data_IF_014376738784
#
_entry.id   IF_014376738784
#
_cell.length_a   1.000
_cell.length_b   1.000
_cell.length_c   1.000
_cell.angle_alpha   90.00
_cell.angle_beta   90.00
_cell.angle_gamma   90.00
#
_symmetry.space_group_name_H-M   'P 1'
#
loop_
_entity.id
_entity.type
_entity.pdbx_description
1 polymer ?
#
# COMPACT_ATOMS: atom_id res chain seq x y z
N UNK A 1 113.51 43.19 104.79
CA UNK A 1 113.97 42.23 104.75
C UNK A 1 112.86 41.29 103.82
N UNK A 2 113.09 40.56 102.33
CA UNK A 2 112.31 40.27 101.58
C UNK A 2 111.89 38.76 102.26
N UNK A 3 110.65 38.47 101.53
CA UNK A 3 110.19 37.19 100.97
C UNK A 3 108.88 37.33 100.35
N UNK A 4 108.86 37.76 99.34
CA UNK A 4 107.63 38.20 98.53
C UNK A 4 107.49 36.44 97.94
N UNK A 5 106.41 35.70 99.01
CA UNK A 5 105.88 34.06 98.32
C UNK A 5 104.31 34.67 97.37
N UNK A 6 104.68 34.61 96.46
CA UNK A 6 103.82 35.05 95.63
C UNK A 6 102.55 34.34 95.43
N UNK A 7 101.56 35.24 95.92
CA UNK A 7 99.94 34.32 96.44
C UNK A 7 99.54 34.86 94.88
N UNK A 8 99.56 33.42 94.04
CA UNK A 8 98.41 34.13 92.82
C UNK A 8 97.26 34.56 93.05
N UNK A 9 96.83 35.69 93.48
CA UNK A 9 95.51 35.95 93.70
C UNK A 9 94.11 35.86 92.12
N UNK A 10 93.29 34.79 92.45
CA UNK A 10 92.36 34.78 91.78
C UNK A 10 92.44 35.10 90.20
N UNK A 11 92.47 33.52 89.76
CA UNK A 11 92.35 32.90 88.24
C UNK A 11 91.23 33.60 87.85
N UNK A 12 91.42 34.96 86.59
CA UNK A 12 90.51 35.12 85.88
C UNK A 12 90.65 34.15 84.66
N UNK A 13 89.22 33.06 85.01
CA UNK A 13 89.07 32.06 83.44
C UNK A 13 88.91 33.26 82.35
N UNK A 14 90.02 33.07 81.33
CA UNK A 14 89.84 34.09 80.10
C UNK A 14 88.66 33.88 79.17
N UNK A 15 88.30 32.30 79.50
CA UNK A 15 87.06 31.71 78.74
C UNK A 15 85.97 31.65 79.20
N UNK A 16 85.51 32.44 80.22
CA UNK A 16 84.64 32.00 81.26
C UNK A 16 84.29 33.81 81.18
N UNK A 17 84.58 34.88 80.16
CA UNK A 17 84.85 36.26 80.54
C UNK A 17 83.92 36.89 79.36
N UNK A 18 82.64 37.24 79.29
CA UNK A 18 82.04 38.05 78.77
C UNK A 18 82.61 38.75 77.10
N UNK A 19 83.58 39.15 77.65
CA UNK A 19 84.26 40.48 76.92
C UNK A 19 84.92 39.54 75.54
N UNK A 20 85.65 38.35 76.19
CA UNK A 20 86.24 37.57 75.21
C UNK A 20 85.77 36.68 74.33
N UNK A 21 84.14 36.50 74.87
CA UNK A 21 83.31 35.42 74.23
C UNK A 21 83.11 35.58 72.78
N UNK A 22 83.36 36.44 71.80
CA UNK A 22 83.11 36.73 70.68
C UNK A 22 84.60 36.44 69.60
N UNK A 23 85.67 35.92 70.44
CA UNK A 23 86.94 36.03 69.88
C UNK A 23 87.21 34.55 69.92
N UNK A 24 86.05 33.50 70.52
CA UNK A 24 86.37 32.12 71.06
C UNK A 24 86.09 31.62 69.66
N UNK A 25 87.26 30.80 69.13
CA UNK A 25 86.99 29.81 67.93
C UNK A 25 87.07 28.26 68.46
N UNK A 26 85.89 27.51 67.90
CA UNK A 26 85.39 26.04 68.14
C UNK A 26 86.80 25.55 67.19
N UNK A 27 87.36 24.83 67.92
CA UNK A 27 88.56 24.09 67.23
C UNK A 27 88.06 22.86 66.41
N UNK A 28 87.04 22.43 67.37
CA UNK A 28 86.36 21.14 66.46
C UNK A 28 84.89 20.89 67.24
N UNK A 29 83.55 20.79 66.05
CA UNK A 29 82.59 20.50 67.01
C UNK A 29 82.07 19.50 67.77
N UNK A 30 81.34 20.45 69.16
CA UNK A 30 80.81 19.84 70.04
C UNK A 30 80.38 18.06 69.87
N UNK A 31 81.03 17.35 70.57
CA UNK A 31 80.88 15.48 69.97
C UNK A 31 80.82 15.28 71.61
N UNK A 32 79.79 13.82 71.65
CA UNK A 32 79.67 13.08 72.21
C UNK A 32 80.78 12.17 72.41
N UNK A 33 81.67 11.84 73.19
CA UNK A 33 82.49 10.90 73.70
C UNK A 33 82.24 10.00 74.69
N UNK A 34 83.08 8.77 75.06
CA UNK A 34 83.01 8.13 76.41
C UNK A 34 84.12 8.37 76.60
N UNK A 35 84.02 8.93 78.34
CA UNK A 35 85.43 8.99 78.71
C UNK A 35 85.31 7.92 79.96
N UNK A 36 86.65 7.36 80.18
CA UNK A 36 86.61 6.68 81.21
C UNK A 36 87.52 7.55 82.86
N UNK A 37 86.30 7.25 83.59
CA UNK A 37 86.80 8.07 84.84
C UNK A 37 87.54 7.01 85.56
N UNK A 38 88.89 7.54 86.25
CA UNK A 38 89.39 6.15 87.35
C UNK A 38 89.67 7.40 88.28
N UNK A 39 88.90 6.95 89.72
CA UNK A 39 89.22 7.48 90.78
C UNK A 39 89.37 6.64 92.11
N UNK A 40 90.25 6.59 92.52
CA UNK A 40 90.76 5.73 93.85
C UNK A 40 90.11 3.99 93.76
N UNK A 41 91.05 3.61 92.01
CA UNK A 41 90.36 2.13 91.80
C UNK A 41 89.44 2.40 91.12
N UNK A 42 88.25 2.62 91.80
CA UNK A 42 87.22 2.35 90.81
C UNK A 42 87.44 3.57 89.23
N UNK A 43 86.63 2.32 88.18
CA UNK A 43 87.07 2.62 86.92
C UNK A 43 84.90 2.81 86.83
N UNK A 44 85.02 4.04 86.26
CA UNK A 44 83.00 4.35 85.43
C UNK A 44 83.52 5.05 84.02
N UNK A 45 82.85 4.86 83.14
CA UNK A 45 82.92 4.96 81.43
C UNK A 45 81.15 5.46 81.43
N UNK A 46 81.75 7.04 80.69
CA UNK A 46 80.74 8.07 81.22
C UNK A 46 80.77 8.22 79.97
N UNK A 47 79.70 9.01 78.83
CA UNK A 47 79.18 9.67 78.06
C UNK A 47 79.13 11.17 78.29
N UNK A 48 79.90 11.75 77.77
CA UNK A 48 80.57 13.02 78.24
C UNK A 48 80.77 14.10 76.76
N UNK A 49 80.18 15.03 76.68
CA UNK A 49 79.88 16.43 75.79
C UNK A 49 82.00 17.07 75.99
N UNK A 50 82.53 16.85 74.49
CA UNK A 50 83.79 17.75 74.18
C UNK A 50 83.81 18.80 73.91
N UNK A 51 84.11 19.68 74.62
CA UNK A 51 84.53 21.37 73.72
C UNK A 51 85.77 21.36 73.53
N UNK A 52 86.14 21.74 72.61
CA UNK A 52 87.39 22.48 72.18
C UNK A 52 87.65 23.84 71.82
N UNK A 53 88.31 24.55 72.26
CA UNK A 53 87.97 26.14 72.37
C UNK A 53 89.44 26.46 72.31
N UNK A 54 90.08 27.85 71.51
CA UNK A 54 90.85 28.53 71.18
C UNK A 54 90.64 29.88 71.19
N UNK A 55 91.44 30.94 71.94
CA UNK A 55 91.46 32.11 71.60
C UNK A 55 93.05 32.73 71.38
N UNK A 56 93.07 32.43 70.00
CA UNK A 56 94.30 33.27 69.12
C UNK A 56 95.28 33.83 69.94
N UNK A 57 94.12 35.61 69.94
CA UNK A 57 95.01 36.63 70.04
C UNK A 57 95.71 36.83 71.57
N UNK A 58 95.23 35.64 72.39
CA UNK A 58 96.02 35.18 73.64
C UNK A 58 97.36 33.69 73.65
N UNK A 59 97.34 33.44 72.49
CA UNK A 59 97.61 31.81 72.51
C UNK A 59 97.03 31.05 73.66
N UNK A 60 95.76 30.72 73.64
CA UNK A 60 95.22 30.32 74.54
C UNK A 60 94.17 28.93 74.10
N UNK A 61 94.02 27.67 74.49
CA UNK A 61 93.32 26.68 74.46
C UNK A 61 92.93 26.12 75.59
N UNK A 62 91.36 25.40 75.50
CA UNK A 62 90.61 25.06 76.37
C UNK A 62 90.00 23.99 76.00
N UNK A 63 89.85 23.12 76.96
CA UNK A 63 89.38 21.71 76.26
C UNK A 63 88.47 21.88 77.45
N UNK A 64 86.85 21.73 77.25
CA UNK A 64 85.77 21.27 78.70
C UNK A 64 85.50 20.32 78.30
N UNK A 65 85.34 19.30 79.03
CA UNK A 65 84.06 18.02 79.36
C UNK A 65 83.37 18.02 80.36
N UNK A 66 81.85 17.78 80.01
CA UNK A 66 81.27 17.58 80.90
C UNK A 66 79.76 16.06 80.66
N UNK A 67 80.12 15.74 81.60
CA UNK A 67 78.60 14.71 81.85
C UNK A 67 77.37 14.94 80.79
N UNK A 68 77.13 13.80 80.04
CA UNK A 68 75.76 14.24 79.49
C UNK A 68 74.89 14.29 80.58
N UNK A 69 74.72 13.33 81.34
CA UNK A 69 73.84 13.53 82.56
C UNK A 69 73.75 14.41 83.00
N UNK A 70 74.79 15.59 82.96
CA UNK A 70 74.66 16.16 84.27
C UNK A 70 75.82 17.39 84.19
N UNK A 71 75.30 17.81 83.37
CA UNK A 71 76.63 19.17 82.94
C UNK A 71 77.16 19.99 83.91
N UNK A 72 76.40 19.81 85.00
CA UNK A 72 77.72 20.55 86.20
C UNK A 72 78.40 20.15 86.35
N UNK A 73 78.82 18.71 86.04
CA UNK A 73 80.46 18.05 86.49
C UNK A 73 80.96 18.12 85.16
N UNK A 74 81.45 19.50 85.18
CA UNK A 74 82.87 19.79 84.22
C UNK A 74 84.11 20.21 85.01
N UNK A 75 84.65 19.37 83.64
CA UNK A 75 86.08 19.58 83.80
C UNK A 75 86.97 20.28 82.93
N UNK A 76 87.82 21.54 82.72
CA UNK A 76 88.55 22.24 82.24
C UNK A 76 89.84 21.79 82.44
N UNK A 77 90.38 21.89 81.26
CA UNK A 77 91.54 22.06 80.67
C UNK A 77 92.01 23.60 80.10
N UNK A 78 92.47 23.98 80.52
CA UNK A 78 93.51 25.38 79.73
C UNK A 78 95.08 25.73 79.79
N UNK A 79 95.10 25.60 78.66
CA UNK A 79 96.84 25.74 78.04
C UNK A 79 97.33 27.04 77.57
N UNK A 80 97.58 27.66 78.03
CA UNK A 80 98.62 28.79 77.34
C UNK A 80 100.26 28.67 77.10
N UNK A 81 100.62 29.92 76.72
CA UNK A 81 101.65 29.43 75.99
C UNK A 81 103.12 29.39 77.12
N UNK A 82 102.49 30.10 78.25
CA UNK A 82 103.86 29.07 79.76
C UNK A 82 103.42 27.78 80.07
N UNK A 83 102.47 27.54 80.39
CA UNK A 83 101.83 25.79 80.40
C UNK A 83 102.50 24.97 79.33
N UNK A 84 101.86 25.85 78.28
CA UNK A 84 102.73 24.49 77.32
C UNK A 84 103.78 24.37 77.26
N UNK A 85 105.02 25.40 77.59
CA UNK A 85 106.49 24.69 77.61
C UNK A 85 106.96 24.15 78.52
N UNK A 86 106.31 24.18 79.88
CA UNK A 86 106.34 23.33 80.81
C UNK A 86 105.48 21.85 80.08
N UNK A 87 104.24 21.49 79.65
CA UNK A 87 104.12 20.70 78.97
C UNK A 87 104.64 19.67 77.89
N UNK A 88 105.22 20.69 77.27
CA UNK A 88 106.62 20.39 76.31
C UNK A 88 107.85 19.36 76.71
N UNK A 89 108.39 20.25 77.78
CA UNK A 89 109.28 19.50 78.36
C UNK A 89 109.18 18.56 79.12
N UNK A 90 108.56 18.32 80.01
CA UNK A 90 107.45 16.93 80.76
C UNK A 90 107.47 16.13 79.94
N UNK A 91 106.71 16.16 78.91
CA UNK A 91 106.20 15.12 78.37
C UNK A 91 106.88 14.76 76.70
N UNK A 92 108.28 15.31 76.75
CA UNK A 92 109.18 15.51 75.03
C UNK A 92 108.36 15.87 74.08
N UNK A 93 107.44 16.81 74.05
CA UNK A 93 106.60 17.27 72.70
C UNK A 93 107.57 17.94 72.21
N UNK A 94 107.72 17.45 70.81
CA UNK A 94 108.51 17.89 69.51
C UNK A 94 107.73 19.00 68.53
N UNK A 95 106.84 20.24 69.07
CA UNK A 95 105.84 20.84 68.61
C UNK A 95 106.13 22.26 68.81
N UNK A 96 105.74 23.16 68.44
CA UNK A 96 105.28 23.95 68.11
C UNK A 96 103.91 24.34 68.97
N UNK A 97 103.43 25.61 69.71
CA UNK A 97 102.34 25.68 70.44
C UNK A 97 100.71 25.49 69.04
N UNK A 98 100.92 26.10 67.94
CA UNK A 98 100.20 25.75 66.68
C UNK A 98 100.37 24.41 65.97
N UNK A 99 101.33 23.61 66.06
CA UNK A 99 101.27 22.20 65.59
C UNK A 99 100.55 21.46 66.99
N UNK A 100 100.89 22.01 68.29
CA UNK A 100 100.13 21.28 69.04
C UNK A 100 99.12 21.46 69.10
N UNK A 101 98.40 22.40 68.79
CA UNK A 101 96.56 22.56 68.44
C UNK A 101 96.09 21.75 67.22
N UNK A 102 96.98 21.68 66.17
CA UNK A 102 96.33 20.76 65.51
C UNK A 102 96.48 19.34 65.50
N UNK A 103 97.66 18.77 66.41
CA UNK A 103 97.85 17.77 66.48
C UNK A 103 96.69 16.99 67.75
N UNK A 104 96.51 18.37 68.77
CA UNK A 104 95.00 18.11 69.51
C UNK A 104 93.49 17.60 69.10
N UNK A 105 93.58 18.75 67.61
CA UNK A 105 92.30 18.42 66.44
C UNK A 105 92.44 17.00 66.18
N UNK A 106 93.34 16.10 65.74
CA UNK A 106 93.58 15.01 65.37
C UNK A 106 93.29 13.86 66.51
N UNK A 107 93.95 13.93 67.40
CA UNK A 107 93.42 13.17 68.69
C UNK A 107 92.31 12.89 68.98
N UNK A 108 91.37 14.62 68.82
CA UNK A 108 90.10 14.42 69.55
C UNK A 108 89.32 13.86 68.85
N UNK A 109 89.95 13.75 66.93
CA UNK A 109 89.28 13.13 65.97
C UNK A 109 89.25 11.44 66.35
N UNK A 110 89.98 10.96 66.35
CA UNK A 110 90.66 9.98 66.74
C UNK A 110 89.91 9.16 67.82
N UNK A 111 89.72 9.86 68.73
CA UNK A 111 89.04 9.62 69.76
C UNK A 111 87.68 9.30 69.56
N UNK A 112 87.25 10.64 69.04
CA UNK A 112 85.61 10.26 68.42
C UNK A 112 85.15 8.89 67.38
N UNK A 113 86.58 8.39 66.33
CA UNK A 113 86.92 7.60 65.71
C UNK A 113 86.76 5.84 66.61
N UNK A 114 87.12 6.37 67.99
CA UNK A 114 87.17 5.04 68.77
C UNK A 114 88.53 4.31 68.97
N UNK A 115 89.72 5.67 67.99
CA UNK A 115 91.20 4.67 67.86
C UNK A 115 91.74 5.14 69.35
N UNK A 116 91.39 5.73 69.78
CA UNK A 116 91.75 6.84 70.98
C UNK A 116 91.03 6.45 72.00
N UNK A 117 90.95 6.47 73.34
CA UNK A 117 90.02 6.22 74.90
C UNK A 117 91.13 7.27 75.44
N UNK A 118 89.66 8.40 75.88
CA UNK A 118 90.20 9.26 76.91
C UNK A 118 89.23 8.95 78.34
N UNK A 119 90.37 9.12 79.06
CA UNK A 119 90.91 9.04 80.49
C UNK A 119 90.88 10.13 81.45
N UNK A 120 89.94 10.32 82.18
CA UNK A 120 89.75 11.29 83.44
C UNK A 120 90.45 10.54 84.76
N UNK A 121 91.85 10.76 85.11
CA UNK A 121 92.19 10.54 86.06
C UNK A 121 92.61 11.31 87.23
N UNK A 122 92.31 11.05 88.59
CA UNK A 122 92.32 11.81 89.76
C UNK A 122 93.62 11.52 90.28
N UNK A 123 94.40 12.61 90.41
CA UNK A 123 95.79 12.56 91.00
C UNK A 123 96.16 12.36 92.91
N UNK A 124 95.96 10.88 92.57
CA UNK A 124 95.78 10.68 94.47
C UNK A 124 97.55 11.01 95.33
N UNK A 125 98.27 12.10 94.94
CA UNK A 125 99.42 12.14 95.18
C UNK A 125 99.67 13.10 96.33
N UNK A 126 98.49 13.80 96.23
CA UNK A 126 98.28 15.11 97.50
C UNK A 126 97.35 14.80 98.62
N UNK A 127 97.44 13.75 98.95
CA UNK A 127 97.09 13.69 100.45
C UNK A 127 97.73 13.29 101.53
N UNK A 128 99.71 13.63 101.61
CA UNK A 128 100.31 13.11 102.70
C UNK A 128 101.48 14.63 103.15
N UNK A 129 101.31 15.63 102.58
CA UNK A 129 102.01 16.54 103.40
C UNK A 129 101.36 18.20 103.09
N UNK A 130 101.53 18.79 104.39
CA UNK A 130 100.37 20.18 104.44
C UNK A 130 98.97 20.42 104.34
N UNK A 131 98.28 19.81 105.43
CA UNK A 131 96.62 19.89 106.23
C UNK A 131 96.47 21.18 106.64
N UNK A 132 96.59 22.23 105.35
CA UNK A 132 96.22 23.39 106.07
C UNK A 132 95.70 24.50 104.84
N UNK A 133 95.36 24.21 103.72
CA UNK A 133 94.06 24.85 102.33
C UNK A 133 93.90 23.92 101.72
N UNK A 134 92.28 24.07 101.10
CA UNK A 134 91.27 23.21 100.79
C UNK A 134 92.00 22.95 99.55
N UNK A 135 92.56 21.68 99.66
CA UNK A 135 93.13 21.32 98.01
C UNK A 135 92.04 20.64 97.16
N UNK A 136 91.96 21.56 96.47
CA UNK A 136 91.44 21.01 95.24
C UNK A 136 91.39 19.78 94.57
N UNK A 137 90.57 18.52 94.51
CA UNK A 137 91.43 17.53 93.47
C UNK A 137 91.86 17.45 91.98
N UNK A 138 93.63 17.32 91.70
CA UNK A 138 94.07 17.74 90.96
C UNK A 138 93.45 16.43 90.00
N UNK A 139 92.67 16.65 88.51
CA UNK A 139 92.61 15.48 87.58
C UNK A 139 93.71 15.82 86.08
N UNK A 140 93.66 14.61 85.85
CA UNK A 140 94.56 14.10 84.21
C UNK A 140 93.49 13.76 83.42
N UNK A 141 93.87 14.31 82.22
CA UNK A 141 92.89 14.50 81.24
C UNK A 141 93.87 13.13 80.24
N UNK A 142 93.69 11.99 80.00
CA UNK A 142 94.63 11.73 79.22
C UNK A 142 94.18 10.67 77.75
N UNK A 143 94.80 10.24 76.80
CA UNK A 143 94.49 10.19 75.82
C UNK A 143 95.34 9.01 75.45
N UNK A 144 94.36 8.10 74.93
CA UNK A 144 95.54 6.86 75.36
C UNK A 144 94.71 5.34 74.37
N UNK A 145 95.76 4.95 74.07
CA UNK A 145 95.16 3.99 72.71
C UNK A 145 96.22 2.66 73.70
N UNK A 146 95.04 2.12 73.44
CA UNK A 146 94.54 0.72 74.00
C UNK A 146 95.46 -0.01 73.06
N UNK A 147 96.68 -1.11 73.87
CA UNK A 147 97.63 -1.88 73.07
C UNK A 147 97.50 -3.39 74.02
N UNK A 148 97.88 -4.32 73.59
CA UNK A 148 97.26 -5.96 73.89
C UNK A 148 98.51 -5.95 74.78
N UNK A 149 99.90 -5.27 75.01
CA UNK A 149 100.90 -5.18 76.32
C UNK A 149 100.56 -4.34 77.19
N UNK A 150 100.70 -3.04 76.91
CA UNK A 150 101.08 -2.22 77.31
C UNK A 150 99.99 -1.03 76.91
N UNK A 151 99.11 -0.26 77.33
CA UNK A 151 98.54 1.41 76.85
C UNK A 151 99.56 2.78 76.56
N UNK A 152 99.51 2.98 75.64
CA UNK A 152 100.41 4.12 74.80
C UNK A 152 98.93 5.53 75.61
N UNK A 153 99.76 6.16 76.24
CA UNK A 153 99.64 7.73 76.66
C UNK A 153 100.31 8.50 75.52
N UNK A 154 99.07 9.45 75.01
CA UNK A 154 99.61 9.92 73.71
C UNK A 154 100.27 11.56 74.36
N UNK A 155 98.77 11.50 74.93
CA UNK A 155 98.95 12.95 75.84
C UNK A 155 98.13 13.15 76.76
N UNK A 156 98.82 13.92 78.08
CA UNK A 156 98.21 13.79 79.37
C UNK A 156 98.60 15.39 79.64
N UNK A 157 97.02 15.55 79.94
CA UNK A 157 97.11 17.08 80.27
C UNK A 157 96.36 17.60 81.83
N UNK A 158 96.84 18.65 82.55
CA UNK A 158 96.57 18.73 83.59
C UNK A 158 95.01 19.11 83.49
N UNK A 159 93.96 19.07 84.34
CA UNK A 159 92.19 19.22 84.24
C UNK A 159 91.75 19.34 85.81
N UNK A 160 91.08 20.37 85.99
CA UNK A 160 90.83 20.73 87.05
C UNK A 160 88.78 20.42 86.97
N UNK A 161 88.44 20.57 88.13
CA UNK A 161 86.88 20.71 88.26
C UNK A 161 86.52 22.21 88.15
N UNK A 162 85.59 22.20 87.04
CA UNK A 162 85.25 23.80 87.01
C UNK A 162 84.78 24.04 88.66
N UNK A 163 84.95 25.13 88.05
CA UNK A 163 84.29 26.13 89.40
C UNK A 163 82.90 26.45 89.42
N UNK A 164 81.97 26.38 90.20
CA UNK A 164 80.30 26.82 90.37
C UNK A 164 80.41 28.24 89.10
N UNK A 165 80.80 29.38 89.53
CA UNK A 165 80.89 30.32 88.81
C UNK A 165 81.15 30.42 87.06
N UNK A 166 82.25 29.34 86.46
CA UNK A 166 82.32 29.15 85.07
C UNK A 166 81.14 27.94 84.65
N UNK A 167 80.73 27.22 85.07
CA UNK A 167 79.53 26.57 85.30
C UNK A 167 78.66 27.03 85.07
N UNK A 168 78.39 27.98 85.68
CA UNK A 168 76.81 29.05 85.52
C UNK A 168 77.20 29.82 83.71
N UNK A 169 78.24 30.26 83.78
CA UNK A 169 78.51 30.77 82.53
C UNK A 169 78.56 30.06 81.36
N UNK A 170 78.81 28.82 81.43
CA UNK A 170 78.48 28.19 79.99
C UNK A 170 77.37 27.55 80.09
N UNK A 171 76.38 27.13 81.37
CA UNK A 171 75.31 26.35 80.78
C UNK A 171 74.68 27.58 80.86
N UNK A 172 74.26 28.88 81.26
CA UNK A 172 73.64 30.14 80.64
C UNK A 172 74.40 30.37 79.14
N UNK A 173 74.98 30.12 78.94
CA UNK A 173 75.89 30.51 77.11
C UNK A 173 75.09 29.84 76.35
N UNK A 174 74.84 27.88 77.26
CA UNK A 174 74.32 26.93 76.30
C UNK A 174 72.50 26.92 76.20
N UNK A 175 71.74 27.54 77.44
CA UNK A 175 70.78 28.09 77.37
C UNK A 175 70.26 29.20 76.52
N UNK A 176 71.18 30.02 76.47
CA UNK A 176 70.39 31.56 75.57
C UNK A 176 70.58 30.64 74.04
N UNK A 177 71.60 29.93 73.55
CA UNK A 177 71.84 29.53 72.03
C UNK A 177 70.92 28.69 72.02
N UNK A 178 70.19 27.34 72.74
CA UNK A 178 69.00 26.31 72.94
C UNK A 178 67.99 27.35 72.88
N UNK A 179 67.71 28.35 73.21
CA UNK A 179 66.17 28.91 73.47
C UNK A 179 66.16 29.84 72.44
N UNK A 180 67.16 30.53 71.61
CA UNK A 180 67.03 30.84 70.24
C UNK A 180 67.02 30.07 69.18
N UNK A 181 67.54 28.91 69.25
CA UNK A 181 67.30 27.98 68.32
C UNK A 181 65.86 27.25 68.80
N UNK A 182 65.76 27.26 69.58
CA UNK A 182 64.38 26.91 69.69
C UNK A 182 63.36 27.29 69.31
N UNK A 183 62.95 29.18 69.47
CA UNK A 183 62.32 30.39 68.87
C UNK A 183 62.22 29.92 67.37
N UNK A 184 63.45 29.85 67.10
CA UNK A 184 63.70 29.89 65.36
C UNK A 184 62.96 29.09 65.00
N UNK A 185 62.86 27.66 65.58
CA UNK A 185 62.10 26.07 64.79
C UNK A 185 60.97 26.23 64.94
N UNK A 186 60.28 26.98 66.49
CA UNK A 186 59.08 27.15 66.62
C UNK A 186 58.66 28.29 65.64
N UNK A 187 58.95 29.59 65.36
CA UNK A 187 58.42 30.25 63.91
C UNK A 187 58.65 29.67 62.62
N UNK A 188 59.72 28.88 62.28
CA UNK A 188 59.42 28.33 61.22
C UNK A 188 58.56 27.33 61.13
N UNK A 189 58.33 26.46 61.88
CA UNK A 189 56.89 25.26 62.15
C UNK A 189 55.44 25.81 62.30
N UNK A 190 55.33 27.22 62.40
CA UNK A 190 54.32 27.75 62.72
C UNK A 190 54.02 28.47 61.23
N UNK A 191 54.74 28.89 60.51
CA UNK A 191 54.82 29.20 58.88
C UNK A 191 54.50 28.07 58.25
N UNK A 192 55.37 27.07 58.72
CA UNK A 192 55.01 25.81 57.35
C UNK A 192 53.64 25.20 57.56
N UNK A 193 52.90 25.69 58.65
CA UNK A 193 52.08 25.18 59.12
C UNK A 193 51.07 26.27 58.41
N UNK A 194 50.78 27.42 58.94
CA UNK A 194 50.22 28.22 57.84
C UNK A 194 50.02 27.86 56.14
N UNK A 195 51.11 27.87 55.73
CA UNK A 195 51.39 27.42 54.06
C UNK A 195 50.43 25.72 54.16
N UNK A 196 50.68 24.70 54.78
CA UNK A 196 49.85 23.56 54.84
C UNK A 196 48.12 24.13 54.98
N UNK A 197 47.82 24.96 55.75
CA UNK A 197 46.61 24.82 56.08
C UNK A 197 46.03 25.77 54.49
N UNK A 198 46.61 26.65 53.92
CA UNK A 198 46.46 27.53 52.92
C UNK A 198 46.39 26.10 51.37
N UNK A 199 47.33 25.58 51.84
CA UNK A 199 47.08 24.02 50.63
C UNK A 199 46.14 23.37 50.90
N UNK A 200 45.44 23.37 52.00
CA UNK A 200 44.50 22.24 52.04
C UNK A 200 42.92 23.44 51.74
N UNK A 201 43.01 24.58 51.94
CA UNK A 201 42.01 25.20 51.41
C UNK A 201 41.86 25.56 50.14
N UNK A 202 42.67 24.99 49.69
CA UNK A 202 42.56 25.58 47.81
C UNK A 202 42.72 24.24 47.61
N UNK A 203 43.08 23.03 47.40
CA UNK A 203 42.44 21.45 47.58
C UNK A 203 40.48 21.52 47.49
N UNK A 204 40.33 21.58 48.50
CA UNK A 204 38.88 22.04 48.95
C UNK A 204 38.09 22.64 47.97
N UNK A 205 38.90 23.72 47.28
CA UNK A 205 38.33 24.62 46.45
C UNK A 205 37.88 23.70 45.21
N UNK A 206 39.62 23.49 44.65
CA UNK A 206 39.03 22.56 43.59
C UNK A 206 38.60 21.12 43.93
N UNK A 207 38.86 20.63 44.66
CA UNK A 207 37.07 19.55 45.21
C UNK A 207 36.15 19.76 44.35
N UNK A 208 35.51 21.27 45.20
CA UNK A 208 34.26 21.97 44.89
C UNK A 208 34.26 21.87 43.05
N UNK A 209 35.21 22.75 42.74
CA UNK A 209 35.14 22.96 41.07
C UNK A 209 35.23 22.06 40.19
N UNK A 210 35.89 20.94 40.68
CA UNK A 210 35.72 19.41 39.99
C UNK A 210 34.60 18.59 40.29
N UNK A 211 33.60 18.74 41.47
CA UNK A 211 32.69 18.15 41.50
C UNK A 211 30.92 19.10 40.56
N UNK A 212 31.35 19.95 40.68
CA UNK A 212 30.40 21.56 39.86
C UNK A 212 30.53 21.24 38.49
N UNK A 213 31.53 20.51 37.81
CA UNK A 213 31.82 20.18 36.35
C UNK A 213 31.35 19.09 35.80
N UNK A 214 31.61 17.99 36.72
CA UNK A 214 31.25 16.27 36.46
C UNK A 214 29.60 16.12 36.66
N UNK A 215 29.12 17.57 37.68
CA UNK A 215 27.43 17.18 37.73
C UNK A 215 27.43 18.04 36.67
N UNK A 216 27.58 19.14 36.25
CA UNK A 216 27.20 20.20 34.72
C UNK A 216 27.44 18.93 33.80
N UNK A 217 28.77 18.28 33.69
CA UNK A 217 28.58 17.46 32.44
C UNK A 217 27.54 16.31 32.91
N UNK A 218 27.21 15.93 33.36
CA UNK A 218 26.34 14.72 34.06
C UNK A 218 25.02 15.46 33.03
N UNK A 219 24.34 16.86 33.22
CA UNK A 219 23.51 16.92 32.99
C UNK A 219 23.22 17.58 31.79
N UNK A 220 24.17 18.23 31.08
CA UNK A 220 24.39 18.24 30.11
C UNK A 220 24.07 16.95 28.90
N UNK A 221 25.00 15.83 29.29
CA UNK A 221 25.05 14.41 28.74
C UNK A 221 23.47 13.80 28.75
N UNK A 222 22.45 14.07 29.55
CA UNK A 222 21.29 13.71 30.22
C UNK A 222 20.47 14.36 28.95
N UNK A 223 20.70 15.79 29.09
CA UNK A 223 19.79 16.84 28.54
C UNK A 223 19.91 16.14 26.75
N UNK A 224 21.29 16.22 26.40
CA UNK A 224 21.56 15.78 24.93
C UNK A 224 20.82 14.72 24.54
N UNK A 225 21.08 13.52 25.28
CA UNK A 225 20.49 12.15 25.16
C UNK A 225 19.12 12.02 25.22
N UNK A 226 18.73 13.20 26.24
CA UNK A 226 16.98 12.88 26.29
C UNK A 226 16.63 13.82 24.19
N UNK A 227 17.17 14.76 24.53
CA UNK A 227 16.87 15.40 23.20
C UNK A 227 16.77 14.02 21.65
N UNK A 228 18.21 13.49 21.97
CA UNK A 228 18.34 12.43 20.69
C UNK A 228 17.39 11.13 20.73
N UNK A 229 16.92 10.94 22.28
CA UNK A 229 15.92 10.20 22.12
C UNK A 229 14.36 10.79 21.58
N UNK A 230 14.34 12.36 21.98
CA UNK A 230 13.27 12.76 21.18
C UNK A 230 13.07 12.99 19.96
N UNK A 231 14.02 13.17 19.02
CA UNK A 231 14.73 12.84 17.92
C UNK A 231 14.48 12.10 17.05
N UNK A 232 14.70 10.73 17.61
CA UNK A 232 14.68 9.11 17.57
C UNK A 232 13.32 8.95 17.22
N UNK A 233 12.71 9.29 18.03
CA UNK A 233 10.87 8.64 18.42
C UNK A 233 9.99 9.29 17.32
N UNK A 234 10.67 10.71 16.66
CA UNK A 234 9.54 11.68 15.81
C UNK A 234 10.18 11.33 14.54
N UNK A 235 11.46 10.77 14.03
CA UNK A 235 11.66 9.81 13.04
C UNK A 235 11.56 8.41 12.92
N UNK A 236 11.04 7.53 14.03
CA UNK A 236 10.39 6.55 14.06
C UNK A 236 8.87 6.62 13.77
N UNK A 237 8.50 7.45 14.11
CA UNK A 237 6.86 8.15 13.90
C UNK A 237 6.96 8.32 12.46
N UNK A 238 7.54 9.29 11.90
CA UNK A 238 7.59 9.71 10.53
C UNK A 238 7.42 8.93 9.65
N UNK A 239 8.63 7.86 10.09
CA UNK A 239 8.84 6.13 8.94
C UNK A 239 7.62 5.59 9.14
N UNK A 240 6.86 5.67 10.43
CA UNK A 240 5.73 4.71 10.70
C UNK A 240 4.60 5.36 9.53
N UNK A 241 4.31 6.29 9.48
CA UNK A 241 3.09 6.95 9.15
C UNK A 241 3.17 7.26 7.49
N UNK A 242 4.71 7.06 7.34
CA UNK A 242 5.45 6.61 5.40
C UNK A 242 4.79 5.29 5.29
N UNK A 243 5.25 4.36 6.07
CA UNK A 243 4.80 2.83 5.71
C UNK A 243 3.22 2.54 5.72
N UNK A 244 2.61 3.39 6.60
CA UNK A 244 1.55 3.53 6.56
C UNK A 244 0.93 3.66 5.32
N UNK A 245 1.15 5.34 4.79
CA UNK A 245 0.95 5.97 3.77
C UNK A 245 0.79 4.94 2.60
N UNK A 246 1.88 4.42 2.59
CA UNK A 246 2.81 3.36 0.98
C UNK A 246 2.06 2.37 1.11
N UNK A 247 1.34 1.64 2.32
CA UNK A 247 0.74 0.55 2.47
C UNK A 247 -0.66 0.80 1.97
N UNK A 248 -1.23 1.75 2.45
CA UNK A 248 -2.58 2.47 1.84
C UNK A 248 -2.77 2.99 0.21
N UNK A 249 -1.55 3.75 -0.47
CA UNK A 249 -1.24 3.47 -1.23
C UNK A 249 -1.47 1.97 -2.09
N UNK A 250 -0.65 1.28 -2.05
CA UNK A 250 -0.41 0.03 -2.51
C UNK A 250 -1.76 -0.78 -2.45
N UNK A 251 -2.53 -0.46 -1.05
CA UNK A 251 -3.96 -1.15 -1.47
C UNK A 251 -4.45 -0.69 -2.23
N UNK A 252 -5.03 0.84 -2.84
CA UNK A 252 -5.48 2.11 -4.01
C UNK A 252 -5.20 1.21 -5.19
N UNK A 253 -3.44 0.85 -5.68
CA UNK A 253 -3.01 0.51 -6.74
C UNK A 253 -3.70 -1.17 -7.15
N UNK A 254 -3.77 -2.33 -5.61
CA UNK A 254 -3.95 -3.38 -6.09
C UNK A 254 -5.47 -3.37 -6.87
N UNK A 255 -6.19 -2.23 -5.79
CA UNK A 255 -7.84 -2.32 -5.83
C UNK A 255 -8.16 -1.88 -7.45
N UNK A 256 -7.20 -0.64 -8.01
CA UNK A 256 -7.52 -0.38 -9.43
C UNK A 256 -6.93 -1.28 -9.99
N UNK A 257 -6.18 -2.14 -10.34
CA UNK A 257 -5.52 -3.38 -11.22
C UNK A 257 -6.74 -4.54 -10.79
N UNK A 258 -7.23 -4.55 -10.21
CA UNK A 258 -8.42 -5.48 -10.06
C UNK A 258 -9.51 -5.37 -11.03
N UNK A 259 -9.76 -3.85 -10.26
CA UNK A 259 -11.03 -3.39 -11.30
C UNK A 259 -10.54 -3.58 -12.74
N UNK A 260 -9.42 -2.90 -13.09
CA UNK A 260 -9.22 -2.31 -14.93
C UNK A 260 -8.86 -3.83 -15.22
N UNK A 261 -8.49 -5.01 -14.62
CA UNK A 261 -8.55 -6.53 -14.64
C UNK A 261 -9.68 -7.53 -15.44
N UNK A 262 -10.73 -6.85 -13.99
CA UNK A 262 -12.32 -7.02 -14.48
C UNK A 262 -12.85 -6.74 -15.33
N UNK A 263 -12.39 -5.24 -15.88
CA UNK A 263 -12.99 -4.89 -17.08
C UNK A 263 -12.11 -5.81 -18.52
N UNK A 264 -11.08 -5.76 -18.51
CA UNK A 264 -10.06 -6.12 -19.38
C UNK A 264 -10.79 -8.36 -19.95
N UNK A 265 -11.14 -8.55 -17.95
CA UNK A 265 -11.69 -10.20 -18.64
C UNK A 265 -13.35 -9.49 -19.26
N UNK A 266 -14.30 -8.75 -18.77
CA UNK A 266 -15.63 -8.56 -18.98
C UNK A 266 -15.70 -8.55 -21.34
N UNK A 267 -14.24 -7.39 -21.40
CA UNK A 267 -14.32 -6.81 -22.57
C UNK A 267 -13.71 -8.39 -23.84
N UNK A 268 -12.93 -9.25 -23.12
CA UNK A 268 -12.64 -10.17 -23.35
C UNK A 268 -13.72 -11.15 -23.48
N UNK A 269 -14.55 -11.53 -22.62
CA UNK A 269 -16.09 -12.32 -22.56
C UNK A 269 -16.56 -11.84 -23.97
N UNK A 270 -16.95 -10.30 -24.06
CA UNK A 270 -17.34 -9.70 -25.11
C UNK A 270 -17.27 -9.93 -26.18
N UNK A 271 -15.85 -9.98 -26.57
CA UNK A 271 -15.02 -10.40 -27.74
C UNK A 271 -15.02 -11.11 -28.23
N UNK A 272 -15.16 -11.88 -27.09
CA UNK A 272 -15.87 -13.91 -27.67
C UNK A 272 -16.95 -13.68 -27.93
N UNK A 273 -18.31 -13.26 -27.51
CA UNK A 273 -19.24 -13.19 -27.66
C UNK A 273 -19.80 -13.05 -29.20
N UNK A 274 -19.16 -11.79 -29.12
CA UNK A 274 -19.11 -11.20 -30.74
C UNK A 274 -18.47 -11.51 -31.63
N UNK A 275 -17.12 -12.41 -31.28
CA UNK A 275 -16.44 -13.88 -32.29
C UNK A 275 -17.41 -14.70 -32.60
N UNK A 276 -18.39 -15.35 -31.61
CA UNK A 276 -19.14 -16.24 -31.83
C UNK A 276 -20.01 -16.54 -32.90
N UNK A 277 -20.71 -14.70 -32.51
CA UNK A 277 -21.84 -14.52 -33.31
C UNK A 277 -21.80 -13.62 -34.58
N UNK A 278 -20.26 -13.71 -34.56
CA UNK A 278 -20.10 -13.23 -36.43
C UNK A 278 -19.75 -14.65 -36.94
N UNK A 279 -19.21 -15.13 -36.62
CA UNK A 279 -18.94 -16.47 -36.85
C UNK A 279 -20.68 -17.09 -37.41
N UNK A 280 -21.30 -17.14 -36.40
CA UNK A 280 -22.99 -17.52 -36.56
C UNK A 280 -23.39 -16.82 -38.08
N UNK A 281 -23.36 -15.48 -37.53
CA UNK A 281 -23.63 -14.66 -39.03
C UNK A 281 -23.28 -14.69 -40.19
N UNK A 282 -21.91 -14.81 -39.87
CA UNK A 282 -20.74 -15.53 -41.59
C UNK A 282 -21.69 -16.90 -42.35
N UNK A 283 -21.64 -17.65 -41.09
CA UNK A 283 -22.48 -19.09 -41.69
C UNK A 283 -24.00 -18.88 -42.19
N UNK A 284 -24.52 -18.53 -41.59
CA UNK A 284 -25.89 -17.76 -41.99
C UNK A 284 -26.00 -16.73 -43.53
N UNK A 285 -25.13 -16.38 -43.42
CA UNK A 285 -24.90 -15.39 -44.73
C UNK A 285 -24.20 -16.50 -46.06
N UNK A 286 -23.64 -17.37 -45.70
CA UNK A 286 -23.16 -18.64 -46.61
C UNK A 286 -24.16 -19.07 -46.64
N UNK A 287 -25.09 -19.87 -46.02
CA UNK A 287 -26.06 -20.46 -46.14
C UNK A 287 -27.20 -19.57 -47.23
N UNK A 288 -27.35 -18.11 -46.83
CA UNK A 288 -28.18 -17.14 -47.47
C UNK A 288 -27.62 -17.40 -49.08
N UNK A 289 -26.28 -17.03 -49.38
CA UNK A 289 -25.63 -17.02 -50.50
C UNK A 289 -25.78 -18.10 -51.46
N UNK A 290 -25.66 -19.44 -51.11
CA UNK A 290 -26.06 -20.82 -51.57
C UNK A 290 -27.70 -20.64 -51.79
N UNK A 291 -28.13 -20.42 -51.30
CA UNK A 291 -30.18 -19.77 -51.78
C UNK A 291 -29.93 -18.77 -52.53
N UNK A 292 -29.10 -17.84 -52.68
CA UNK A 292 -29.63 -17.06 -53.48
C UNK A 292 -28.77 -17.70 -55.24
N UNK A 293 -27.77 -18.31 -55.02
CA UNK A 293 -26.94 -19.09 -55.99
C UNK A 293 -28.35 -19.77 -56.28
N UNK A 294 -28.78 -20.63 -55.99
CA UNK A 294 -29.81 -21.82 -56.25
C UNK A 294 -30.97 -20.88 -57.17
N UNK A 295 -31.53 -20.01 -56.11
CA UNK A 295 -32.37 -19.01 -56.87
C UNK A 295 -32.18 -18.63 -57.83
N UNK A 296 -30.68 -17.69 -58.25
CA UNK A 296 -30.65 -17.44 -59.32
C UNK A 296 -30.38 -18.38 -60.33
N UNK A 297 -30.47 -19.81 -60.13
CA UNK A 297 -30.15 -20.81 -61.38
C UNK A 297 -30.96 -21.03 -61.67
N UNK A 298 -32.51 -21.14 -60.51
CA UNK A 298 -33.78 -21.42 -60.75
C UNK A 298 -34.39 -20.11 -61.95
N UNK A 299 -33.77 -18.74 -61.39
CA UNK A 299 -34.47 -17.67 -62.23
C UNK A 299 -33.80 -17.66 -63.70
N UNK A 300 -32.35 -18.37 -63.98
CA UNK A 300 -31.79 -18.51 -65.53
C UNK A 300 -32.75 -19.57 -66.29
N UNK A 301 -32.71 -20.70 -65.60
CA UNK A 301 -33.52 -21.30 -65.98
C UNK A 301 -35.04 -21.21 -66.73
N UNK A 302 -35.62 -20.52 -65.61
CA UNK A 302 -37.19 -19.51 -66.13
C UNK A 302 -37.03 -18.66 -67.07
N UNK A 303 -35.65 -18.14 -67.30
CA UNK A 303 -35.15 -16.97 -68.30
C UNK A 303 -35.63 -17.70 -69.04
N UNK A 304 -34.51 -19.11 -69.73
CA UNK A 304 -34.43 -19.75 -70.34
C UNK A 304 -35.80 -20.67 -71.46
N UNK A 305 -36.63 -20.53 -70.29
CA UNK A 305 -37.64 -21.07 -70.75
C UNK A 305 -39.10 -20.68 -71.09
N UNK A 306 -38.80 -19.08 -70.80
CA UNK A 306 -39.59 -17.83 -71.23
C UNK A 306 -38.79 -17.87 -72.72
N UNK A 307 -37.56 -17.08 -73.03
CA UNK A 307 -37.17 -17.02 -74.34
C UNK A 307 -37.78 -18.79 -75.48
N UNK A 308 -37.78 -19.47 -74.90
CA UNK A 308 -38.33 -20.83 -75.56
C UNK A 308 -39.89 -20.43 -75.89
N UNK A 309 -40.51 -20.88 -75.22
CA UNK A 309 -41.85 -19.83 -75.28
C UNK A 309 -41.88 -18.62 -76.23
N UNK A 310 -41.20 -17.71 -76.25
CA UNK A 310 -40.88 -16.20 -76.86
C UNK A 310 -40.67 -16.86 -78.23
N UNK A 311 -40.09 -17.76 -79.08
CA UNK A 311 -39.41 -17.84 -79.83
C UNK A 311 -41.08 -18.96 -80.40
N UNK A 312 -41.35 -19.68 -79.98
CA UNK A 312 -42.85 -20.30 -80.45
C UNK A 312 -43.70 -19.23 -80.78
N UNK A 313 -43.90 -18.55 -79.87
CA UNK A 313 -44.79 -17.59 -79.94
C UNK A 313 -44.54 -17.26 -81.61
N UNK A 314 -43.59 -16.61 -82.09
CA UNK A 314 -43.02 -15.90 -82.89
C UNK A 314 -43.07 -16.34 -84.50
N UNK A 315 -43.03 -17.98 -83.95
CA UNK A 315 -42.86 -18.58 -85.62
C UNK A 315 -44.58 -19.23 -85.59
N UNK A 316 -45.08 -19.36 -84.60
CA UNK A 316 -46.91 -19.22 -85.07
C UNK A 316 -47.51 -17.91 -85.46
N UNK A 317 -47.01 -16.69 -84.94
CA UNK A 317 -47.05 -15.27 -85.12
C UNK A 317 -47.16 -15.28 -86.83
N UNK A 318 -45.68 -16.07 -87.27
CA UNK A 318 -45.54 -15.66 -88.55
C UNK A 318 -46.33 -16.56 -89.51
N UNK A 319 -47.10 -18.05 -89.20
CA UNK A 319 -48.11 -18.99 -89.74
C UNK A 319 -49.32 -18.13 -89.71
N UNK A 320 -49.50 -18.46 -88.96
CA UNK A 320 -50.79 -16.76 -89.02
C UNK A 320 -51.02 -15.55 -89.72
N UNK A 321 -50.07 -15.12 -90.05
CA UNK A 321 -49.78 -13.93 -90.76
C UNK A 321 -50.39 -13.93 -92.56
N UNK A 322 -49.55 -16.25 -92.80
CA UNK A 322 -49.41 -16.73 -94.04
C UNK A 322 -50.88 -16.81 -94.39
N UNK A 323 -51.44 -17.34 -93.02
CA UNK A 323 -52.84 -17.87 -93.54
C UNK A 323 -53.88 -16.69 -93.45
N UNK A 324 -53.61 -15.65 -93.33
CA UNK A 324 -54.56 -14.33 -93.36
C UNK A 324 -54.38 -13.70 -94.60
N UNK A 325 -53.72 -14.14 -95.63
CA UNK A 325 -53.01 -13.51 -97.02
C UNK A 325 -53.44 -14.78 -98.06
N UNK A 326 -53.81 -15.81 -97.24
CA UNK A 326 -54.71 -16.30 -98.35
C UNK A 326 -56.19 -16.42 -98.10
N UNK A 327 -56.33 -15.92 -97.23
CA UNK A 327 -58.06 -16.51 -97.09
C UNK A 327 -58.61 -14.29 -97.35
N UNK A 328 -57.56 -13.27 -97.73
CA UNK A 328 -57.95 -12.58 -98.31
C UNK A 328 -58.09 -12.64 -100.09
N UNK A 329 -56.94 -13.73 -100.25
CA UNK A 329 -57.61 -14.09 -102.01
C UNK A 329 -58.49 -15.04 -101.98
N UNK A 330 -58.98 -15.53 -101.31
CA UNK A 330 -60.30 -16.47 -101.38
C UNK A 330 -61.42 -15.47 -101.31
N UNK A 331 -61.67 -14.36 -100.40
CA UNK A 331 -62.56 -14.12 -99.89
C UNK A 331 -63.16 -12.96 -101.32
N UNK A 332 -61.92 -13.01 -102.31
CA UNK A 332 -62.05 -12.03 -103.79
C UNK A 332 -62.71 -13.17 -104.90
N UNK A 333 -61.86 -14.37 -104.93
CA UNK A 333 -62.82 -15.59 -105.71
C UNK A 333 -64.52 -15.32 -105.07
N UNK A 334 -64.82 -15.60 -103.87
CA UNK A 334 -66.25 -15.80 -103.70
C UNK A 334 -66.74 -14.74 -103.29
N UNK A 335 -66.72 -13.70 -103.64
CA UNK A 335 -67.64 -12.55 -104.43
C UNK A 335 -67.79 -12.00 -105.70
N UNK A 336 -66.88 -12.75 -106.90
CA UNK A 336 -67.08 -13.15 -108.02
C UNK A 336 -67.78 -14.13 -108.49
N UNK A 337 -67.85 -15.45 -107.60
CA UNK A 337 -68.69 -16.07 -107.81
C UNK A 337 -70.29 -16.04 -107.07
N UNK A 338 -70.44 -14.94 -106.31
CA UNK A 338 -71.40 -14.94 -105.44
C UNK A 338 -72.02 -13.69 -106.80
N UNK A 339 -71.65 -13.38 -107.35
CA UNK A 339 -72.61 -11.98 -108.30
C UNK A 339 -72.93 -13.21 -109.88
N UNK A 340 -72.09 -14.05 -110.19
CA UNK A 340 -72.65 -15.16 -110.95
C UNK A 340 -73.76 -15.72 -110.21
N UNK A 341 -73.94 -16.50 -109.09
CA UNK A 341 -75.07 -16.98 -108.26
C UNK A 341 -76.38 -16.84 -108.66
N UNK A 342 -76.30 -14.78 -108.19
CA UNK A 342 -77.18 -13.63 -108.33
C UNK A 342 -77.59 -13.59 -109.64
N UNK A 343 -77.16 -13.82 -110.66
CA UNK A 343 -77.70 -13.81 -111.87
C UNK A 343 -78.17 -15.37 -112.43
N UNK A 344 -77.80 -16.20 -112.13
CA UNK A 344 -78.79 -17.58 -112.10
C UNK A 344 -79.94 -17.33 -111.43
N UNK A 345 -79.54 -17.50 -110.17
CA UNK A 345 -80.79 -17.55 -109.30
C UNK A 345 -81.96 -16.59 -109.61
N UNK A 346 -81.56 -15.43 -110.44
CA UNK A 346 -82.70 -14.78 -111.33
C UNK A 346 -84.06 -15.44 -112.50
N UNK A 347 -82.99 -16.01 -113.28
CA UNK A 347 -83.48 -16.95 -114.16
C UNK A 347 -84.04 -18.32 -113.62
N UNK A 348 -83.53 -18.79 -112.43
CA UNK A 348 -84.12 -19.47 -111.93
C UNK A 348 -85.92 -19.66 -111.16
N UNK A 349 -86.06 -18.40 -111.01
CA UNK A 349 -87.24 -18.31 -110.38
C UNK A 349 -88.41 -17.89 -111.27
N UNK A 350 -88.08 -17.66 -112.33
CA UNK A 350 -89.64 -17.59 -113.42
C UNK A 350 -89.60 -18.85 -114.80
N UNK A 351 -88.67 -19.18 -114.66
CA UNK A 351 -88.74 -20.21 -115.58
C UNK A 351 -89.74 -20.70 -114.32
N UNK A 352 -89.72 -21.21 -113.33
CA UNK A 352 -90.18 -21.96 -112.21
C UNK A 352 -92.12 -21.45 -112.81
N UNK A 353 -92.30 -20.07 -112.22
CA UNK A 353 -93.73 -19.10 -113.23
C UNK A 353 -93.92 -19.70 -114.37
N UNK A 354 -93.35 -19.72 -114.87
CA UNK A 354 -94.19 -20.13 -116.23
C UNK A 354 -94.67 -21.53 -116.69
N UNK A 355 -93.49 -22.75 -115.88
CA UNK A 355 -93.88 -24.27 -115.73
C UNK A 355 -94.43 -24.40 -114.56
N UNK A 356 -95.11 -23.87 -113.43
CA UNK A 356 -96.34 -23.69 -113.13
C UNK A 356 -97.64 -23.36 -113.42
N UNK A 357 -97.68 -22.64 -114.59
CA UNK A 357 -98.41 -22.01 -115.30
C UNK A 357 -99.22 -23.02 -116.39
N UNK A 358 -97.93 -23.55 -116.98
CA UNK A 358 -98.32 -24.83 -117.91
C UNK A 358 -98.92 -26.03 -117.27
N UNK A 359 -98.71 -26.40 -116.03
CA UNK A 359 -98.53 -27.61 -115.32
C UNK A 359 -99.81 -27.35 -114.43
N UNK A 360 -100.81 -26.66 -114.24
CA UNK A 360 -102.35 -26.04 -114.17
C UNK A 360 -103.11 -26.22 -115.05
N UNK A 361 -102.54 -25.95 -116.35
CA UNK A 361 -103.26 -26.02 -117.83
C UNK A 361 -103.09 -27.44 -118.12
N UNK A 362 -102.13 -28.19 -117.78
CA UNK A 362 -101.49 -29.80 -118.15
C UNK A 362 -102.72 -30.82 -117.51
N UNK A 363 -102.82 -30.40 -115.82
CA UNK A 363 -103.40 -31.25 -115.47
C UNK A 363 -104.63 -31.13 -114.78
N UNK A 364 -105.24 -29.88 -114.95
CA UNK A 364 -107.01 -30.07 -115.46
C UNK A 364 -107.67 -30.21 -116.75
N UNK A 365 -106.77 -30.08 -118.06
CA UNK A 365 -106.59 -31.08 -118.83
C UNK A 365 -107.20 -32.44 -119.06
N UNK A 366 -105.78 -33.01 -118.50
CA UNK A 366 -105.68 -34.47 -117.92
C UNK A 366 -106.57 -35.17 -117.07
N UNK A 367 -107.24 -34.70 -116.24
CA UNK A 367 -107.97 -34.94 -115.19
C UNK A 367 -109.29 -34.89 -115.58
N UNK A 368 -110.23 -33.72 -116.07
CA UNK A 368 -111.15 -33.58 -116.94
C UNK A 368 -110.88 -34.58 -118.06
N UNK A 369 -110.56 -34.91 -118.75
CA UNK A 369 -110.17 -35.96 -119.94
C UNK A 369 -110.26 -37.45 -119.56
N UNK A 370 -109.44 -37.55 -117.85
CA UNK A 370 -109.91 -38.92 -117.73
C UNK A 370 -111.23 -39.17 -116.90
N UNK A 371 -111.68 -38.22 -116.17
CA UNK A 371 -113.06 -38.28 -115.98
C UNK A 371 -114.17 -38.48 -117.18
N UNK A 372 -113.76 -37.76 -118.02
CA UNK A 372 -114.42 -37.73 -119.11
C UNK A 372 -114.80 -39.27 -120.28
N UNK A 373 -113.19 -39.92 -120.15
CA UNK A 373 -113.07 -41.30 -120.69
C UNK A 373 -113.73 -42.17 -119.28
N UNK A 374 -113.40 -42.42 -118.44
CA UNK A 374 -113.67 -43.61 -117.47
C UNK A 374 -116.01 -43.37 -117.09
N UNK A 375 -116.12 -42.13 -117.50
CA UNK A 375 -117.71 -41.76 -117.18
C UNK A 375 -118.08 -42.10 -118.52
N UNK A 376 -117.64 -42.16 -119.91
CA UNK A 376 -117.57 -42.47 -121.22
C UNK A 376 -117.82 -43.82 -121.18
N UNK A 377 -116.85 -44.54 -120.34
CA UNK A 377 -116.92 -46.49 -120.61
C UNK A 377 -117.70 -46.79 -119.56
N UNK A 378 -118.33 -46.47 -118.11
CA UNK A 378 -119.08 -46.54 -117.58
C UNK A 378 -120.24 -46.27 -117.67
N UNK A 379 -120.75 -45.43 -118.68
CA UNK A 379 -122.16 -45.04 -119.07
C UNK A 379 -122.36 -45.79 -120.77
N UNK A 380 -120.91 -45.90 -121.37
CA UNK A 380 -121.63 -46.88 -122.82
C UNK A 380 -122.00 -48.54 -121.94
N UNK A 381 -121.66 -48.62 -120.97
CA UNK A 381 -121.97 -49.97 -120.59
C UNK A 381 -123.12 -49.85 -119.70
N UNK A 382 -123.57 -48.91 -119.87
CA UNK A 382 -125.13 -48.04 -118.96
C UNK A 382 -126.05 -48.06 -119.89
N UNK A 383 -125.70 -47.74 -121.26
CA UNK A 383 -126.01 -47.36 -122.74
C UNK A 383 -126.16 -48.45 -123.08
N UNK A 384 -125.50 -49.43 -122.76
CA UNK A 384 -126.47 -51.08 -123.02
C UNK A 384 -127.21 -51.80 -122.59
N UNK A 385 -126.96 -51.34 -121.15
CA UNK A 385 -127.96 -51.58 -120.57
C UNK A 385 -129.41 -51.03 -120.58
N UNK A 386 -129.07 -50.02 -120.31
CA UNK A 386 -130.45 -49.07 -120.37
C UNK A 386 -131.14 -49.01 -121.98
N UNK A 387 -130.30 -49.68 -123.40
CA UNK A 387 -130.61 -50.09 -124.58
C UNK A 387 -131.54 -51.49 -124.14
N UNK A 388 -131.02 -52.30 -123.82
CA UNK A 388 -131.70 -53.34 -123.22
C UNK A 388 -132.60 -53.41 -122.17
N UNK A 389 -133.25 -52.15 -121.16
CA UNK A 389 -133.80 -51.97 -120.80
C UNK A 389 -135.40 -51.02 -121.27
N UNK A 390 -134.59 -50.37 -122.71
CA UNK A 390 -135.74 -49.66 -123.45
C UNK A 390 -136.42 -50.47 -124.16
N UNK A 391 -135.50 -51.25 -124.79
CA UNK A 391 -136.69 -52.68 -125.12
C UNK A 391 -137.79 -53.59 -124.69
N UNK A 392 -137.30 -53.60 -123.27
CA UNK A 392 -138.24 -54.19 -121.95
C UNK A 392 -139.40 -53.08 -121.45
N UNK A 393 -138.74 -51.78 -121.74
CA UNK A 393 -139.71 -50.57 -121.46
C UNK A 393 -140.63 -50.40 -122.51
N UNK A 394 -140.39 -50.79 -123.72
CA UNK A 394 -140.99 -50.55 -125.19
C UNK A 394 -142.26 -51.56 -125.02
N UNK A 395 -142.18 -52.83 -124.25
CA UNK A 395 -143.31 -53.81 -123.68
C UNK A 395 -144.05 -53.13 -122.40
N UNK A 396 -143.29 -52.72 -121.42
CA UNK A 396 -144.24 -51.83 -120.68
C UNK A 396 -144.95 -50.83 -121.38
N UNK A 397 -144.54 -49.77 -122.62
CA UNK A 397 -145.19 -48.80 -123.08
C UNK A 397 -146.37 -49.34 -123.83
N UNK A 398 -146.15 -51.12 -124.01
CA UNK A 398 -147.85 -51.54 -124.62
C UNK A 398 -148.59 -51.69 -123.59
N UNK A 399 -147.90 -52.29 -122.40
CA UNK A 399 -148.91 -52.24 -121.21
C UNK A 399 -149.31 -50.91 -120.00
N UNK A 400 -148.52 -49.87 -120.38
CA UNK A 400 -149.05 -49.34 -119.81
C UNK A 400 -150.16 -47.87 -120.00
N UNK A 401 -149.98 -48.10 -121.87
CA UNK A 401 -151.05 -47.74 -122.64
C UNK A 401 -152.27 -48.40 -122.34
N UNK A 402 -152.58 -49.16 -121.72
CA UNK A 402 -153.79 -49.92 -121.44
C UNK A 402 -153.82 -49.88 -119.82
N UNK A 403 -153.02 -49.28 -119.16
CA UNK A 403 -153.30 -48.70 -118.30
C UNK A 403 -153.52 -47.32 -118.30
N UNK A 404 -153.37 -46.21 -118.86
CA UNK A 404 -153.76 -45.32 -119.36
C UNK A 404 -155.17 -44.99 -119.69
N UNK A 405 -156.08 -46.37 -119.18
CA UNK A 405 -157.66 -46.16 -119.49
C UNK A 405 -158.53 -46.44 -118.46
N UNK A 406 -157.60 -46.64 -116.76
CA UNK A 406 -158.14 -47.19 -115.85
C UNK A 406 -157.76 -45.96 -115.24
N UNK A 407 -156.88 -45.34 -114.58
CA UNK A 407 -156.94 -43.83 -113.98
C UNK A 407 -156.89 -42.74 -114.01
N UNK A 408 -157.38 -42.06 -115.21
CA UNK A 408 -158.09 -41.26 -115.38
C UNK A 408 -159.79 -41.54 -114.73
N UNK A 409 -159.94 -42.30 -113.93
CA UNK A 409 -161.29 -42.83 -113.58
C UNK A 409 -160.80 -42.35 -112.13
N UNK A 410 -159.63 -42.04 -111.51
CA UNK A 410 -159.20 -41.64 -110.11
C UNK A 410 -159.05 -40.61 -109.87
N UNK A 411 -158.85 -39.67 -110.72
CA UNK A 411 -158.74 -38.44 -111.13
C UNK A 411 -159.46 -37.56 -109.50
N UNK A 412 -161.05 -38.13 -109.60
CA UNK A 412 -162.92 -37.62 -108.97
C UNK A 412 -162.50 -38.15 -107.40
N UNK A 413 -161.41 -38.49 -106.69
CA UNK A 413 -161.73 -39.01 -105.07
C UNK A 413 -160.66 -37.85 -104.46
N UNK A 414 -159.40 -37.13 -104.67
CA UNK A 414 -158.70 -36.67 -103.62
C UNK A 414 -158.81 -35.21 -103.48
N UNK A 415 -159.43 -34.88 -104.34
CA UNK A 415 -159.66 -32.87 -103.82
C UNK A 415 -160.47 -32.83 -103.17
N UNK A 416 -161.05 -34.09 -102.26
CA UNK A 416 -162.05 -34.19 -100.86
C UNK A 416 -161.01 -33.77 -99.58
N UNK A 417 -159.64 -33.84 -99.65
CA UNK A 417 -159.02 -33.73 -98.45
C UNK A 417 -158.34 -32.48 -98.26
N UNK A 418 -158.01 -31.80 -99.27
CA UNK A 418 -157.66 -29.81 -99.19
C UNK A 418 -157.96 -29.26 -97.88
N UNK A 419 -159.87 -29.56 -97.48
CA UNK A 419 -160.35 -29.27 -96.62
C UNK A 419 -159.48 -28.84 -95.10
N UNK A 420 -158.76 -30.35 -94.67
CA UNK A 420 -158.62 -30.44 -93.08
C UNK A 420 -157.18 -29.75 -92.35
N UNK A 421 -156.46 -29.48 -93.40
CA UNK A 421 -155.14 -29.10 -92.37
C UNK A 421 -154.84 -27.73 -92.19
N UNK A 422 -155.53 -27.03 -92.86
CA UNK A 422 -155.83 -25.22 -92.83
C UNK A 422 -155.95 -25.23 -90.94
N UNK A 423 -156.65 -25.93 -90.18
CA UNK A 423 -157.10 -25.57 -89.02
C UNK A 423 -155.84 -25.90 -87.90
N UNK A 424 -154.69 -26.15 -88.42
CA UNK A 424 -153.48 -26.75 -87.42
C UNK A 424 -152.97 -24.86 -87.13
N UNK A 425 -152.98 -24.63 -88.03
CA UNK A 425 -152.53 -22.84 -87.48
C UNK A 425 -153.05 -21.79 -86.13
N UNK A 426 -154.30 -22.73 -86.29
CA UNK A 426 -154.56 -22.10 -84.92
C UNK A 426 -154.32 -22.21 -83.48
N UNK A 427 -153.29 -23.53 -83.53
CA UNK A 427 -152.85 -24.13 -81.92
C UNK A 427 -151.65 -23.45 -81.43
N UNK A 428 -151.00 -23.06 -82.05
CA UNK A 428 -149.58 -22.78 -81.45
C UNK A 428 -149.28 -21.19 -81.25
N UNK A 429 -150.47 -20.34 -81.11
CA UNK A 429 -150.97 -19.10 -80.98
C UNK A 429 -150.72 -19.14 -79.03
N UNK A 430 -151.06 -20.43 -78.78
CA UNK A 430 -150.66 -20.79 -77.13
C UNK A 430 -149.81 -21.13 -76.41
N UNK A 431 -148.69 -21.02 -76.86
CA UNK A 431 -147.37 -20.71 -76.19
C UNK A 431 -146.70 -19.67 -75.56
N UNK A 432 -147.19 -18.32 -76.14
CA UNK A 432 -146.92 -17.23 -75.69
C UNK A 432 -147.25 -17.14 -74.25
N UNK A 433 -148.08 -17.77 -74.04
CA UNK A 433 -149.60 -17.57 -72.78
C UNK A 433 -148.55 -18.12 -71.79
N UNK A 434 -147.32 -18.77 -71.75
CA UNK A 434 -146.38 -20.08 -70.61
C UNK A 434 -145.19 -19.08 -70.08
N UNK A 435 -145.17 -18.69 -69.12
CA UNK A 435 -144.47 -18.14 -68.41
C UNK A 435 -142.85 -17.52 -68.50
N UNK A 436 -143.02 -16.10 -68.52
CA UNK A 436 -144.31 -15.52 -67.98
C UNK A 436 -144.14 -15.77 -66.56
N UNK A 437 -143.11 -16.58 -65.83
CA UNK A 437 -143.36 -16.88 -64.76
C UNK A 437 -141.55 -16.49 -64.55
N UNK A 438 -141.01 -15.08 -64.72
CA UNK A 438 -141.60 -14.14 -63.55
C UNK A 438 -141.26 -14.82 -62.07
N UNK A 439 -140.62 -14.09 -61.72
CA UNK A 439 -140.88 -14.22 -60.21
C UNK A 439 -139.77 -15.20 -59.20
N UNK A 440 -139.05 -15.89 -59.57
CA UNK A 440 -138.50 -16.62 -58.41
C UNK A 440 -136.90 -15.90 -57.90
N UNK A 441 -135.92 -15.56 -58.38
CA UNK A 441 -134.72 -15.23 -58.04
C UNK A 441 -134.26 -13.79 -57.60
N UNK A 442 -135.24 -12.85 -57.51
CA UNK A 442 -135.37 -11.37 -57.00
C UNK A 442 -135.71 -11.72 -55.86
N UNK A 443 -135.72 -12.97 -54.87
CA UNK A 443 -135.72 -13.24 -53.71
C UNK A 443 -133.87 -13.14 -52.96
N UNK A 444 -133.25 -13.81 -53.39
CA UNK A 444 -132.00 -13.97 -53.33
C UNK A 444 -131.06 -12.37 -53.15
N UNK A 445 -131.51 -11.91 -53.20
CA UNK A 445 -131.17 -10.69 -53.39
C UNK A 445 -131.10 -9.78 -51.53
N UNK A 446 -131.57 -10.43 -50.66
CA UNK A 446 -131.65 -9.84 -49.25
C UNK A 446 -131.02 -10.57 -48.52
N UNK A 447 -130.69 -11.55 -48.54
CA UNK A 447 -129.64 -13.15 -47.39
C UNK A 447 -128.66 -12.40 -47.18
N UNK A 448 -127.41 -11.76 -47.77
CA UNK A 448 -126.06 -11.99 -46.57
C UNK A 448 -125.72 -10.12 -46.52
N UNK A 449 -126.64 -9.41 -46.51
CA UNK A 449 -126.78 -8.20 -46.00
C UNK A 449 -126.91 -8.32 -44.39
N UNK A 450 -127.33 -9.49 -43.97
CA UNK A 450 -127.21 -10.12 -42.70
C UNK A 450 -125.93 -9.98 -41.44
N UNK A 451 -124.74 -10.67 -42.36
CA UNK A 451 -123.44 -10.70 -42.17
C UNK A 451 -122.62 -9.23 -41.53
N UNK A 452 -123.49 -8.35 -42.08
CA UNK A 452 -123.11 -7.07 -40.95
C UNK A 452 -122.97 -7.74 -39.26
N UNK A 453 -122.91 -6.28 -38.85
CA UNK A 453 -123.08 -6.82 -37.32
C UNK A 453 -122.11 -7.37 -36.40
N UNK A 454 -121.51 -8.19 -36.80
CA UNK A 454 -120.10 -8.92 -35.72
C UNK A 454 -118.94 -8.74 -36.33
N UNK A 455 -118.25 -7.65 -35.68
CA UNK A 455 -117.80 -7.01 -34.36
C UNK A 455 -116.70 -6.20 -34.07
N UNK A 456 -116.76 -4.86 -34.24
CA UNK A 456 -117.40 -3.98 -33.61
C UNK A 456 -117.10 -3.89 -31.87
N UNK A 457 -116.02 -4.67 -31.65
CA UNK A 457 -115.69 -4.53 -30.54
C UNK A 457 -114.03 -5.35 -30.14
N UNK A 458 -112.73 -4.47 -29.74
CA UNK A 458 -112.97 -3.20 -28.76
C UNK A 458 -111.87 -2.38 -28.74
N UNK A 459 -111.93 -1.45 -28.84
CA UNK A 459 -111.12 -0.61 -28.38
C UNK A 459 -110.54 -0.50 -26.97
N UNK A 460 -109.39 -0.37 -26.25
CA UNK A 460 -108.73 0.02 -25.48
C UNK A 460 -107.28 -1.24 -24.71
N UNK A 461 -106.40 -0.52 -24.67
CA UNK A 461 -104.80 -0.46 -23.54
C UNK A 461 -104.75 1.26 -23.84
#
# INVERSE_FOLDING_TARGET
>A
MFNNSSVRLIEEDYFANINYSKNIEYMTPTTEVMVNFSSNGLKAKKACFIYAEKLDLKGLVQLRVAEKSDHRKMYITTVDSASFQELKQEQSLHVTFSGFKENMIQILQDCKLGKLEICLVQDSRMNESNASTAIIPAYKLQFVEIRPFKNLVHLSLPCQLASLNVILFYMNNILEKLQRKCSHHEDRAQQLQHENHNHIRRIDQLDKECANLRENLLESTQALNHKHSEEILQLQENVQKLVEQRQEDSERHCRAIASTQAQLDKLQTEKCTLQAERIHEQKCNEILKEEISTLKGRIANLKEQNEKLHKEISILKNGERKADMHLQDFRKEVNDLKEILKKCDKNKAELVAELEAERKISYTKRQALEVASDEISKANQIIIKQTQEAVKLKKTITWRTEVAVQQEQAIKQKDELLKDKGEEIEFLKEVVDTLRKEIPKEIDSLRKFAKSLETKYSERW
#
